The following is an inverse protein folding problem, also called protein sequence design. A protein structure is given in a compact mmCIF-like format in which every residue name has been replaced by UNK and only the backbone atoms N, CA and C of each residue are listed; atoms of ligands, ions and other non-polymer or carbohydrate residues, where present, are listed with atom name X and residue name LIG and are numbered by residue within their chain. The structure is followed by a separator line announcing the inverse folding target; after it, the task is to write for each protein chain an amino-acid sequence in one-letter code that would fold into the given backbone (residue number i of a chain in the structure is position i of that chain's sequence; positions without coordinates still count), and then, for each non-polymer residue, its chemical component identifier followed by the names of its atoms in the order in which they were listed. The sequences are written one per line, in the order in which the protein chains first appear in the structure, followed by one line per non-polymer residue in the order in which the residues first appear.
data_IF_350083864806
#
_entry.id   IF_350083864806
#
_cell.length_a   1.000
_cell.length_b   1.000
_cell.length_c   1.000
_cell.angle_alpha   90.00
_cell.angle_beta   90.00
_cell.angle_gamma   90.00
#
_symmetry.space_group_name_H-M   'P 1'
#
loop_
_entity.id
_entity.type
_entity.pdbx_description
1 polymer ?
#
# COMPACT_ATOMS: atom_id res chain seq x y z
N UNK A 1 4.57 15.33 -24.05
CA UNK A 1 3.17 16.09 -24.04
C UNK A 1 2.51 16.20 -22.29
N UNK A 2 2.69 17.37 -21.96
CA UNK A 2 3.28 17.78 -20.98
C UNK A 2 1.59 17.29 -19.98
N UNK A 3 1.71 16.31 -18.93
CA UNK A 3 0.13 16.78 -17.81
C UNK A 3 0.71 17.65 -17.03
N UNK A 4 -0.84 18.65 -17.68
CA UNK A 4 -0.90 19.63 -16.81
C UNK A 4 -1.84 19.50 -15.58
N UNK A 5 -1.43 20.24 -14.83
CA UNK A 5 -1.88 20.84 -13.58
C UNK A 5 -3.36 21.01 -13.85
N UNK A 6 -4.52 20.20 -13.29
CA UNK A 6 -5.51 20.59 -13.51
C UNK A 6 -6.47 19.84 -12.49
N UNK A 7 -6.50 20.42 -11.68
CA UNK A 7 -7.59 20.61 -9.68
C UNK A 7 -8.68 19.68 -10.38
N UNK A 8 -8.82 18.50 -9.16
CA UNK A 8 -9.92 17.56 -8.97
C UNK A 8 -11.11 18.13 -8.23
N UNK A 9 -11.88 18.89 -8.85
CA UNK A 9 -13.50 19.07 -8.17
C UNK A 9 -14.21 19.04 -9.70
N UNK A 10 -15.30 18.30 -9.45
CA UNK A 10 -16.12 18.07 -8.30
C UNK A 10 -17.11 17.19 -9.13
N UNK A 11 -17.53 16.43 -8.63
CA UNK A 11 -19.14 15.60 -9.01
C UNK A 11 -20.03 15.72 -7.47
N UNK A 12 -21.10 16.88 -7.63
CA UNK A 12 -22.14 16.65 -6.60
C UNK A 12 -22.65 15.88 -5.33
N UNK A 13 -22.89 16.11 -4.35
CA UNK A 13 -23.69 15.02 -3.52
C UNK A 13 -24.08 16.04 -2.53
N UNK A 14 -25.36 16.19 -1.92
CA UNK A 14 -25.72 16.74 -0.85
C UNK A 14 -25.45 16.63 0.27
N UNK A 15 -25.10 17.54 0.54
CA UNK A 15 -24.68 17.53 2.58
C UNK A 15 -25.87 18.23 3.12
N UNK A 16 -26.20 17.46 4.64
CA UNK A 16 -26.85 17.77 5.55
C UNK A 16 -25.70 17.85 6.82
N UNK A 17 -26.03 19.26 7.26
CA UNK A 17 -24.82 20.15 8.17
C UNK A 17 -26.04 19.78 9.29
N UNK A 18 -24.71 18.96 10.58
CA UNK A 18 -25.28 19.68 11.22
C UNK A 18 -24.18 19.76 12.47
N UNK A 19 -24.15 20.93 13.44
CA UNK A 19 -22.75 21.64 13.83
C UNK A 19 -22.26 21.31 15.40
N UNK A 20 -21.29 21.08 16.13
CA UNK A 20 -21.23 21.64 17.44
C UNK A 20 -19.29 22.05 16.99
N UNK A 21 -19.51 23.06 17.45
CA UNK A 21 -18.19 23.41 17.69
C UNK A 21 -17.01 23.39 19.33
N UNK A 22 -16.23 22.88 19.79
CA UNK A 22 -15.86 23.03 20.98
C UNK A 22 -14.32 23.39 20.62
N UNK A 23 -13.33 24.40 21.25
CA UNK A 23 -12.13 24.88 21.34
C UNK A 23 -11.62 23.99 22.42
N UNK A 24 -10.02 23.52 21.87
CA UNK A 24 -9.20 23.33 23.46
C UNK A 24 -8.02 23.15 22.65
N UNK A 25 -6.81 24.01 23.27
CA UNK A 25 -5.83 24.05 22.78
C UNK A 25 -4.87 23.15 23.40
N UNK A 26 -3.53 22.98 22.29
CA UNK A 26 -2.04 22.79 22.48
C UNK A 26 -1.47 21.81 24.01
N UNK A 27 -1.49 20.32 23.88
CA UNK A 27 -0.14 20.02 24.34
C UNK A 27 0.57 19.09 23.10
N UNK A 28 1.77 19.87 22.64
CA UNK A 28 2.47 18.89 21.50
C UNK A 28 3.55 18.45 22.91
N UNK A 29 3.43 16.66 22.50
CA UNK A 29 4.47 16.01 22.79
C UNK A 29 4.66 15.03 21.34
N UNK A 30 5.60 14.98 21.18
CA UNK A 30 5.94 14.47 20.06
C UNK A 30 6.44 12.73 20.42
N UNK A 31 5.79 12.27 20.28
CA UNK A 31 5.94 10.61 20.61
C UNK A 31 6.94 10.36 19.51
N UNK A 32 7.78 9.54 20.23
CA UNK A 32 9.18 9.06 19.69
C UNK A 32 8.61 7.92 19.06
N UNK A 33 9.20 7.57 17.69
CA UNK A 33 9.25 6.67 16.71
C UNK A 33 9.02 5.56 17.53
N UNK A 34 7.72 4.74 18.46
CA UNK A 34 7.57 3.15 18.67
C UNK A 34 7.62 2.68 17.39
N UNK A 35 9.16 1.62 17.45
CA UNK A 35 9.58 0.38 16.61
C UNK A 35 7.79 -0.25 16.67
N UNK A 36 7.17 -0.04 15.72
CA UNK A 36 5.67 -0.75 16.33
C UNK A 36 5.99 -2.43 16.30
N UNK A 37 5.59 -3.17 17.34
CA UNK A 37 5.46 -4.11 17.71
C UNK A 37 4.58 -5.03 15.90
N UNK A 38 5.71 -6.61 15.66
CA UNK A 38 5.69 -7.03 14.54
C UNK A 38 3.82 -7.84 14.34
N UNK A 39 3.37 -7.21 15.46
CA UNK A 39 1.68 -7.65 15.65
C UNK A 39 0.41 -7.31 15.34
N UNK A 40 0.80 -5.50 14.50
CA UNK A 40 -0.49 -5.55 14.54
C UNK A 40 -0.99 -5.13 12.76
N UNK A 41 -2.01 -5.34 12.33
CA UNK A 41 -1.81 -4.94 10.74
C UNK A 41 -1.93 -3.61 10.48
N UNK A 42 -0.88 -3.36 9.52
CA UNK A 42 -0.04 -1.85 9.07
C UNK A 42 -1.43 -0.90 9.08
N UNK A 43 -0.96 0.34 9.89
CA UNK A 43 -2.63 1.58 9.76
C UNK A 43 -2.47 1.63 8.13
N UNK A 44 -3.73 2.49 7.80
CA UNK A 44 -4.04 2.73 6.50
C UNK A 44 -2.70 3.88 6.04
N UNK A 45 -2.47 3.43 4.74
CA UNK A 45 -1.66 4.79 4.45
C UNK A 45 -1.22 3.97 2.79
N UNK A 46 0.07 5.16 2.37
CA UNK A 46 0.49 4.73 0.86
C UNK A 46 1.29 3.75 1.27
N UNK A 47 1.69 2.79 -0.07
CA UNK A 47 2.43 1.41 0.57
C UNK A 47 2.09 0.14 1.06
N UNK A 48 0.51 0.17 1.31
CA UNK A 48 -0.18 -1.09 1.59
C UNK A 48 -1.41 -1.40 1.10
N UNK A 49 -1.30 -2.35 1.40
CA UNK A 49 -2.62 -3.61 0.24
C UNK A 49 -3.55 -3.76 0.96
N UNK A 50 -4.57 -3.68 0.63
CA UNK A 50 -5.95 -3.71 1.31
C UNK A 50 -6.59 -5.33 0.45
N UNK A 51 -6.57 -6.38 1.30
CA UNK A 51 -6.86 -7.30 1.35
C UNK A 51 -8.79 -7.43 1.59
N UNK A 52 -9.46 -7.61 -0.09
CA UNK A 52 -10.96 -7.75 0.45
C UNK A 52 -11.14 -8.96 1.38
N UNK A 53 -12.07 -8.57 1.87
CA UNK A 53 -13.01 -9.49 2.93
C UNK A 53 -13.54 -10.74 2.00
N UNK A 54 -13.21 -12.12 2.54
CA UNK A 54 -14.41 -13.00 1.58
C UNK A 54 -15.63 -12.50 1.81
N UNK A 55 -16.43 -12.09 2.15
CA UNK A 55 -17.83 -11.24 2.30
C UNK A 55 -18.28 -10.06 1.68
N UNK A 56 -16.70 -9.70 0.85
CA UNK A 56 -16.95 -7.96 0.42
C UNK A 56 -17.53 -9.06 -1.67
N UNK A 57 -18.88 -8.46 -1.85
CA UNK A 57 -20.05 -8.96 -2.68
C UNK A 57 -19.89 -7.91 -3.78
N UNK A 58 -18.96 -6.90 -3.30
CA UNK A 58 -18.74 -5.78 -4.73
C UNK A 58 -18.25 -6.90 -5.91
N UNK A 59 -18.67 -6.90 -7.00
CA UNK A 59 -18.25 -7.30 -8.49
C UNK A 59 -16.77 -7.00 -8.70
N UNK A 60 -16.74 -5.91 -8.38
CA UNK A 60 -15.64 -4.72 -8.83
C UNK A 60 -14.33 -5.09 -7.59
N UNK A 61 -14.87 -5.72 -6.31
CA UNK A 61 -13.67 -5.60 -5.62
C UNK A 61 -13.42 -6.97 -4.85
N UNK A 62 -14.53 -7.93 -5.17
CA UNK A 62 -14.50 -9.30 -4.70
C UNK A 62 -13.40 -9.57 -4.81
N UNK A 63 -12.58 -10.46 -3.84
CA UNK A 63 -11.14 -11.32 -4.02
C UNK A 63 -10.14 -10.81 -4.37
N UNK A 64 -10.26 -8.92 -4.51
CA UNK A 64 -9.18 -8.38 -4.97
C UNK A 64 -8.15 -8.11 -4.28
N UNK A 65 -6.84 -7.88 -4.17
CA UNK A 65 -5.54 -6.68 -3.57
C UNK A 65 -5.47 -5.86 -3.98
N UNK A 66 -5.67 -4.96 -3.32
CA UNK A 66 -5.46 -3.46 -3.91
C UNK A 66 -4.40 -2.69 -3.18
N UNK A 67 -3.46 -2.18 -3.88
CA UNK A 67 -2.22 -1.57 -3.79
C UNK A 67 -2.87 0.15 -3.67
N UNK A 68 -2.56 0.57 -2.35
CA UNK A 68 -3.08 2.34 -1.88
C UNK A 68 -1.66 3.21 -2.56
N UNK A 69 -1.84 3.62 -3.39
CA UNK A 69 -0.73 4.28 -4.44
C UNK A 69 -1.05 6.12 -3.90
N UNK A 70 -1.95 6.19 -3.47
CA UNK A 70 -2.06 7.55 -2.70
C UNK A 70 -2.76 7.57 -2.05
N UNK A 71 -2.79 8.72 -0.57
CA UNK A 71 -3.81 8.31 0.49
C UNK A 71 -3.57 9.74 1.74
N UNK A 72 -4.13 10.16 1.38
CA UNK A 72 -4.28 12.24 2.13
C UNK A 72 -6.01 12.10 2.14
N UNK A 73 -5.99 13.51 2.47
CA UNK A 73 -7.07 14.89 2.78
C UNK A 73 -8.28 14.63 1.43
N UNK A 74 -7.32 14.44 0.37
CA UNK A 74 -7.88 14.54 -0.74
C UNK A 74 -8.70 13.03 -1.11
N UNK A 75 -8.95 12.28 -0.43
CA UNK A 75 -9.17 10.77 -0.99
C UNK A 75 -7.93 9.47 -0.94
N UNK A 76 -8.52 8.32 -1.57
CA UNK A 76 -7.35 6.95 -1.87
C UNK A 76 -7.44 7.22 -3.12
N UNK A 77 -6.33 6.75 -3.72
CA UNK A 77 -5.97 6.41 -4.95
C UNK A 77 -5.80 4.51 -4.73
N UNK A 78 -6.03 3.81 -5.34
CA UNK A 78 -5.37 2.30 -5.42
C UNK A 78 -5.40 1.79 -6.71
N UNK A 79 -4.45 0.69 -7.03
CA UNK A 79 -4.78 -0.51 -7.62
C UNK A 79 -4.80 -1.80 -7.63
N UNK A 80 -5.96 -2.63 -7.95
CA UNK A 80 -5.78 -3.61 -8.37
C UNK A 80 -4.69 -4.48 -8.95
N UNK A 81 -3.76 -5.16 -8.47
CA UNK A 81 -2.54 -6.00 -8.34
C UNK A 81 -2.91 -7.00 -8.90
N UNK A 82 -3.99 -7.59 -8.44
CA UNK A 82 -4.52 -9.06 -8.48
C UNK A 82 -5.48 -9.81 -9.52
N UNK A 83 -5.50 -8.85 -10.90
CA UNK A 83 -6.48 -8.95 -11.68
C UNK A 83 -6.14 -8.78 -13.14
N UNK A 84 -5.16 -10.01 -13.29
CA UNK A 84 -4.78 -9.71 -14.86
C UNK A 84 -6.12 -10.07 -16.20
N UNK A 85 -5.80 -9.13 -17.17
CA UNK A 85 -7.31 -9.46 -18.23
C UNK A 85 -6.85 -10.16 -19.35
N UNK A 86 -7.49 -10.37 -20.26
CA UNK A 86 -6.77 -10.86 -21.50
C UNK A 86 -6.45 -9.62 -23.17
N UNK A 87 -6.59 -8.66 -22.59
CA UNK A 87 -5.96 -7.90 -22.86
C UNK A 87 -4.77 -7.46 -23.37
N UNK A 88 -4.07 -7.54 -24.52
CA UNK A 88 -2.71 -7.18 -24.83
C UNK A 88 -2.43 -5.46 -24.23
N UNK A 89 -1.52 -5.06 -24.08
CA UNK A 89 -0.50 -4.04 -23.65
C UNK A 89 -0.23 -3.22 -24.76
N UNK A 90 0.04 -4.04 -25.93
CA UNK A 90 0.15 -3.66 -26.69
C UNK A 90 -1.12 -3.14 -28.07
N UNK A 91 -2.10 -3.74 -27.76
CA UNK A 91 -3.45 -4.00 -27.82
C UNK A 91 -3.82 -2.06 -27.48
N UNK A 92 -3.85 -1.81 -26.29
CA UNK A 92 -4.08 -0.70 -25.61
C UNK A 92 -3.25 0.76 -26.36
N UNK A 93 -1.51 0.80 -26.54
CA UNK A 93 -0.97 1.15 -26.59
C UNK A 93 -0.42 1.32 -27.91
N UNK A 94 -1.21 1.09 -29.22
CA UNK A 94 -0.59 0.41 -30.81
C UNK A 94 0.29 1.73 -31.51
N UNK A 95 0.88 2.78 -30.62
CA UNK A 95 1.40 3.74 -31.36
C UNK A 95 2.91 3.37 -30.74
N UNK A 96 2.96 2.97 -29.49
CA UNK A 96 4.02 2.65 -29.29
C UNK A 96 4.68 1.55 -29.99
N UNK A 97 5.63 1.19 -30.64
CA UNK A 97 6.56 0.30 -31.54
C UNK A 97 7.04 -0.77 -30.99
N UNK A 98 7.93 -0.09 -29.45
CA UNK A 98 7.89 -1.39 -28.77
C UNK A 98 7.26 -2.14 -28.11
N UNK A 99 5.98 -2.32 -28.05
CA UNK A 99 5.12 -3.35 -27.54
C UNK A 99 4.96 -4.32 -28.55
N UNK A 100 5.20 -4.08 -29.79
CA UNK A 100 4.59 -4.66 -31.26
C UNK A 100 5.25 -6.18 -30.89
N UNK A 101 4.51 -7.28 -30.78
CA UNK A 101 4.83 -8.61 -30.75
C UNK A 101 5.20 -9.19 -29.51
N UNK A 102 5.09 -8.00 -28.57
CA UNK A 102 4.84 -9.00 -26.67
C UNK A 102 3.86 -9.49 -26.23
N UNK A 103 3.95 -9.57 -25.19
CA UNK A 103 3.09 -10.66 -24.49
C UNK A 103 2.48 -10.04 -23.38
N UNK A 104 2.51 -8.75 -22.88
CA UNK A 104 2.35 -8.56 -22.11
C UNK A 104 0.89 -7.63 -21.56
N UNK A 105 0.37 -8.18 -20.37
CA UNK A 105 -1.21 -8.31 -20.60
C UNK A 105 -1.17 -6.88 -19.33
N UNK A 106 -2.24 -6.67 -19.91
CA UNK A 106 -3.18 -5.51 -19.26
C UNK A 106 -3.79 -6.17 -17.76
N UNK A 107 -3.62 -4.94 -16.84
CA UNK A 107 -4.70 -5.79 -15.34
C UNK A 107 -6.01 -4.61 -15.10
N UNK A 108 -6.79 -5.02 -14.83
CA UNK A 108 -7.79 -4.37 -14.16
C UNK A 108 -7.76 -3.82 -12.86
N UNK A 109 -7.22 -2.66 -12.72
CA UNK A 109 -7.34 -1.98 -12.23
C UNK A 109 -7.83 -1.16 -11.20
N UNK A 110 -9.27 -0.86 -11.71
CA UNK A 110 -10.20 -0.38 -10.97
C UNK A 110 -11.22 -0.18 -11.60
N UNK A 111 -12.66 0.47 -11.66
CA UNK A 111 -13.64 0.75 -12.16
C UNK A 111 -13.63 2.40 -12.10
N UNK A 112 -12.55 3.25 -11.50
CA UNK A 112 -12.35 4.65 -12.42
C UNK A 112 -11.44 4.60 -13.43
N UNK A 113 -12.28 5.48 -14.51
CA UNK A 113 -11.72 6.04 -15.67
C UNK A 113 -10.94 4.87 -16.21
N UNK A 114 -11.73 3.26 -16.82
CA UNK A 114 -11.53 2.37 -17.23
C UNK A 114 -10.26 2.79 -18.80
N UNK A 115 -10.89 3.89 -19.16
CA UNK A 115 -10.29 3.92 -20.47
C UNK A 115 -8.22 4.30 -20.45
N UNK A 116 -8.18 4.89 -19.21
CA UNK A 116 -6.88 5.60 -18.41
C UNK A 116 -6.24 4.33 -18.76
N UNK A 117 -4.83 4.54 -18.37
CA UNK A 117 -3.57 3.46 -18.34
C UNK A 117 -2.63 4.10 -16.86
N UNK A 118 -2.47 3.30 -16.34
CA UNK A 118 -1.59 3.99 -15.24
C UNK A 118 -0.22 2.56 -15.32
N UNK A 119 1.01 2.86 -14.68
CA UNK A 119 2.06 1.48 -14.77
C UNK A 119 2.61 2.06 -13.21
N UNK A 120 2.38 0.60 -12.51
CA UNK A 120 4.20 0.63 -11.88
C UNK A 120 4.83 -0.08 -11.90
N UNK A 121 6.11 1.03 -11.70
CA UNK A 121 7.51 0.47 -12.10
C UNK A 121 8.04 -0.01 -10.89
N UNK A 122 9.35 -0.87 -10.90
CA UNK A 122 10.12 -1.26 -9.75
C UNK A 122 11.63 -1.13 -10.73
N UNK A 123 12.09 0.60 -10.18
CA UNK A 123 13.40 0.45 -10.45
C UNK A 123 13.84 1.32 -9.61
N UNK A 124 15.50 0.96 -9.25
CA UNK A 124 16.43 1.79 -8.30
C UNK A 124 16.26 3.20 -8.11
N UNK A 125 16.10 3.61 -9.54
CA UNK A 125 15.82 5.07 -9.35
C UNK A 125 14.90 6.42 -9.63
N UNK A 126 13.91 6.83 -9.04
CA UNK A 126 12.82 7.53 -9.41
C UNK A 126 12.64 8.13 -10.89
N UNK A 127 11.73 7.84 -11.86
CA UNK A 127 11.51 8.47 -12.91
C UNK A 127 11.25 9.30 -12.71
N UNK A 128 11.36 10.26 -13.52
CA UNK A 128 10.63 11.31 -13.98
C UNK A 128 9.05 11.40 -14.03
N UNK A 129 8.21 12.37 -13.34
CA UNK A 129 6.47 12.04 -13.31
C UNK A 129 5.85 11.61 -12.94
N UNK A 130 6.42 10.22 -11.95
CA UNK A 130 6.24 9.41 -11.01
C UNK A 130 5.79 9.81 -9.67
N UNK A 131 5.27 9.43 -8.93
CA UNK A 131 4.71 9.16 -7.73
C UNK A 131 5.44 7.59 -6.93
N UNK A 132 6.43 7.97 -5.90
CA UNK A 132 6.51 7.00 -4.84
C UNK A 132 5.92 6.21 -3.92
N UNK A 133 5.36 5.22 -4.43
CA UNK A 133 4.89 4.45 -3.69
C UNK A 133 5.37 3.62 -2.55
N UNK A 134 5.94 2.67 -2.73
CA UNK A 134 6.90 2.07 -1.98
C UNK A 134 8.21 1.67 -2.02
N UNK A 135 9.13 0.70 -1.32
CA UNK A 135 10.63 0.86 -2.12
C UNK A 135 10.63 0.35 -3.23
N UNK A 136 11.09 1.62 -4.05
CA UNK A 136 11.82 0.91 -5.80
C UNK A 136 10.76 1.27 -6.35
N UNK A 137 9.25 1.28 -5.89
CA UNK A 137 8.13 0.94 -6.49
C UNK A 137 7.47 2.66 -6.99
N UNK A 138 7.45 2.93 -8.25
CA UNK A 138 6.55 4.31 -8.82
C UNK A 138 5.61 4.23 -9.59
N UNK A 139 4.21 4.85 -8.98
CA UNK A 139 3.70 5.24 -10.20
C UNK A 139 3.56 6.14 -10.83
N UNK A 140 3.06 6.32 -12.23
CA UNK A 140 3.04 6.90 -13.62
C UNK A 140 2.46 6.25 -14.77
N UNK A 141 2.35 7.08 -15.88
CA UNK A 141 2.38 7.08 -17.52
C UNK A 141 2.72 7.39 -18.18
N UNK A 142 4.18 7.99 -17.82
CA UNK A 142 4.87 8.18 -19.07
C UNK A 142 5.68 7.21 -19.94
N UNK A 143 5.37 7.01 -20.91
CA UNK A 143 5.53 6.52 -21.96
C UNK A 143 7.23 6.25 -22.43
N UNK A 144 8.09 7.16 -22.24
CA UNK A 144 9.60 7.66 -21.75
C UNK A 144 9.75 6.49 -21.07
N UNK A 145 9.38 6.25 -19.89
CA UNK A 145 10.13 5.55 -18.95
C UNK A 145 9.50 4.26 -18.97
N UNK A 146 8.48 3.58 -19.64
CA UNK A 146 8.07 2.50 -20.49
C UNK A 146 9.26 1.98 -21.41
N UNK A 147 9.16 2.84 -22.57
CA UNK A 147 10.30 2.29 -23.15
C UNK A 147 11.92 2.10 -22.65
N UNK A 148 12.19 2.71 -21.60
CA UNK A 148 12.89 2.56 -21.00
C UNK A 148 13.21 1.17 -20.54
N UNK A 149 12.35 1.14 -19.48
CA UNK A 149 12.07 -0.09 -18.72
C UNK A 149 12.10 -1.64 -19.65
N UNK A 150 11.13 -1.16 -20.70
CA UNK A 150 10.68 -2.70 -22.10
C UNK A 150 12.10 -3.27 -22.31
N UNK A 151 12.89 -2.09 -22.27
CA UNK A 151 14.44 -2.31 -23.02
C UNK A 151 15.30 -3.49 -22.38
N UNK A 152 15.14 -3.08 -20.97
CA UNK A 152 15.63 -3.93 -19.83
C UNK A 152 15.58 -5.89 -19.72
N UNK A 153 16.38 -6.69 -19.40
CA UNK A 153 15.96 -8.15 -19.46
C UNK A 153 14.64 -8.17 -18.06
N UNK A 154 14.03 -9.24 -18.95
CA UNK A 154 12.47 -9.66 -18.07
C UNK A 154 12.02 -8.65 -17.56
N UNK A 155 11.54 -7.80 -18.07
CA UNK A 155 10.66 -6.24 -17.83
C UNK A 155 9.34 -6.34 -17.05
N UNK A 156 8.54 -7.56 -16.95
CA UNK A 156 7.64 -7.91 -16.43
C UNK A 156 8.07 -8.09 -14.77
N UNK A 157 8.98 -8.48 -14.51
CA UNK A 157 9.95 -7.99 -13.51
C UNK A 157 9.83 -6.58 -12.68
N UNK A 158 9.60 -5.72 -14.09
CA UNK A 158 9.75 -4.15 -13.69
C UNK A 158 9.13 -3.01 -13.91
N UNK A 159 7.49 -3.80 -14.47
CA UNK A 159 6.54 -3.16 -14.58
C UNK A 159 5.81 -4.00 -14.21
N UNK A 160 3.90 -2.80 -14.38
CA UNK A 160 2.97 -3.54 -14.56
C UNK A 160 2.09 -2.59 -15.26
N UNK A 161 1.40 -2.79 -15.99
CA UNK A 161 0.23 -1.43 -16.70
C UNK A 161 -0.92 -1.89 -15.90
N UNK A 162 -2.23 -1.32 -16.09
CA UNK A 162 -3.24 -0.95 -15.08
C UNK A 162 -4.18 -0.30 -16.18
N UNK A 163 -5.16 -0.86 -16.42
CA UNK A 163 -6.49 -0.05 -16.87
C UNK A 163 -7.39 0.57 -15.55
N UNK A 164 -7.79 1.74 -15.48
CA UNK A 164 -8.09 2.23 -14.55
C UNK A 164 -7.68 2.07 -13.18
N UNK A 165 -8.48 2.87 -12.41
CA UNK A 165 -8.41 2.77 -11.03
C UNK A 165 -9.21 2.36 -10.08
N UNK A 166 -8.65 2.12 -8.76
CA UNK A 166 -9.92 2.03 -7.19
C UNK A 166 -9.21 3.38 -6.89
N UNK A 167 -10.59 4.40 -6.72
CA UNK A 167 -10.97 5.86 -5.69
C UNK A 167 -11.77 5.37 -4.69
N UNK A 168 -11.18 6.30 -3.54
CA UNK A 168 -12.37 6.73 -2.35
C UNK A 168 -12.47 7.96 -2.44
N UNK A 169 -13.43 8.40 -1.77
CA UNK A 169 -13.26 9.82 -1.60
C UNK A 169 -13.09 9.76 -0.55
N UNK A 170 -12.73 11.23 0.32
CA UNK A 170 -12.24 11.26 1.74
C UNK A 170 -13.09 10.53 2.98
N UNK A 171 -12.46 9.83 3.57
CA UNK A 171 -13.32 9.26 4.98
C UNK A 171 -13.69 8.15 4.33
N UNK A 172 -14.15 7.61 3.05
CA UNK A 172 -15.03 6.67 2.70
C UNK A 172 -14.20 5.49 2.62
N UNK A 173 -12.81 5.28 2.69
CA UNK A 173 -11.84 4.22 2.66
C UNK A 173 -12.09 3.16 4.47
N UNK A 174 -11.56 4.87 5.08
CA UNK A 174 -11.81 4.41 6.83
C UNK A 174 -13.53 3.95 7.21
N UNK A 175 -14.00 4.21 6.92
CA UNK A 175 -15.33 3.86 6.86
C UNK A 175 -15.48 1.84 6.17
N UNK A 176 -15.07 1.89 5.02
CA UNK A 176 -15.69 0.55 4.41
C UNK A 176 -14.32 -0.08 5.45
N UNK A 177 -13.36 0.18 5.95
CA UNK A 177 -12.27 -0.49 6.56
C UNK A 177 -13.24 -1.11 8.44
N UNK A 178 -14.00 0.10 8.74
CA UNK A 178 -14.91 -0.10 9.70
C UNK A 178 -15.75 -1.00 9.31
N UNK A 179 -16.65 -1.21 8.44
CA UNK A 179 -17.49 -2.22 8.14
C UNK A 179 -16.65 -3.44 8.20
N UNK A 180 -15.62 -3.69 8.11
CA UNK A 180 -14.86 -5.55 7.85
C UNK A 180 -14.65 -5.42 6.40
N UNK A 181 -15.03 -4.34 5.43
CA UNK A 181 -14.60 -4.76 4.00
C UNK A 181 -13.41 -5.50 3.56
N UNK A 182 -12.31 -4.81 4.22
CA UNK A 182 -10.89 -4.82 4.04
C UNK A 182 -10.37 -5.17 5.45
N UNK A 183 -8.86 -5.75 4.58
CA UNK A 183 -7.63 -6.15 5.47
C UNK A 183 -6.53 -5.65 5.15
N UNK A 184 -5.85 -4.84 6.10
CA UNK A 184 -4.48 -4.09 5.46
C UNK A 184 -3.07 -5.26 5.83
N UNK A 185 -2.35 -5.21 4.68
CA UNK A 185 -1.56 -6.16 4.55
C UNK A 185 -0.28 -5.14 4.27
N UNK A 186 1.27 -5.27 4.79
CA UNK A 186 2.08 -4.46 4.13
C UNK A 186 2.51 -4.93 2.43
N UNK A 187 2.49 -3.69 2.36
CA UNK A 187 3.37 -4.20 0.48
C UNK A 187 4.68 -4.23 0.61
N UNK A 188 4.81 -5.33 -0.72
CA UNK A 188 6.16 -5.54 -0.80
C UNK A 188 6.19 -5.65 -2.59
N UNK A 189 7.62 -5.27 -3.40
CA UNK A 189 7.28 -5.51 -4.51
C UNK A 189 7.11 -7.09 -5.32
N UNK A 190 7.80 -7.60 -4.01
CA UNK A 190 7.98 -9.02 -4.81
C UNK A 190 6.42 -9.54 -4.81
N UNK A 191 5.68 -9.65 -4.30
CA UNK A 191 4.18 -9.48 -4.10
C UNK A 191 2.96 -9.25 -5.17
N UNK A 192 3.97 -7.67 -5.85
CA UNK A 192 3.33 -7.18 -6.92
C UNK A 192 3.84 -7.37 -8.24
N UNK A 193 4.83 -7.87 -8.42
CA UNK A 193 5.91 -7.94 -9.54
C UNK A 193 5.88 -9.38 -9.66
N UNK A 194 6.24 -10.35 -8.67
CA UNK A 194 7.04 -11.57 -9.11
C UNK A 194 6.12 -12.68 -8.99
N UNK A 195 4.76 -12.67 -7.76
CA UNK A 195 4.05 -13.70 -7.67
C UNK A 195 3.02 -13.81 -8.49
N UNK A 196 2.37 -14.70 -8.67
CA UNK A 196 0.94 -15.22 -9.52
C UNK A 196 0.01 -14.36 -8.79
N UNK A 197 -0.65 -13.66 -9.90
CA UNK A 197 -1.66 -12.64 -9.30
C UNK A 197 -3.08 -13.31 -8.53
N UNK A 198 -3.23 -14.15 -9.34
CA UNK A 198 -4.47 -15.18 -9.53
C UNK A 198 -4.45 -15.80 -7.72
N UNK A 199 -3.49 -16.50 -7.73
CA UNK A 199 -3.36 -16.88 -5.96
C UNK A 199 -3.36 -15.81 -5.24
N UNK A 200 -2.69 -14.44 -5.19
CA UNK A 200 -2.32 -13.39 -4.41
C UNK A 200 -3.40 -13.34 -3.27
N UNK A 201 -4.89 -13.13 -3.93
CA UNK A 201 -5.68 -12.98 -2.24
C UNK A 201 -5.78 -14.07 -1.25
N UNK A 202 -5.52 -15.27 -2.18
CA UNK A 202 -5.59 -16.70 -1.33
C UNK A 202 -4.69 -16.61 0.05
N UNK A 203 -3.30 -16.34 -0.48
CA UNK A 203 -2.03 -16.36 0.13
C UNK A 203 -2.20 -15.26 1.00
N UNK A 204 -2.75 -13.90 0.61
CA UNK A 204 -2.60 -12.89 2.04
C UNK A 204 -3.79 -13.21 2.99
N UNK A 205 -4.77 -13.99 3.13
CA UNK A 205 -5.86 -14.40 3.62
C UNK A 205 -5.23 -15.60 4.49
N UNK A 206 -4.54 -16.37 4.19
CA UNK A 206 -3.59 -17.50 4.81
C UNK A 206 -3.07 -16.53 5.67
N UNK A 207 -2.15 -15.94 5.48
CA UNK A 207 -1.21 -14.88 6.30
C UNK A 207 -1.93 -14.00 7.39
N UNK A 208 -3.33 -13.81 7.07
CA UNK A 208 -4.18 -12.91 7.90
C UNK A 208 -4.11 -13.84 9.24
N UNK A 209 -4.71 -15.36 8.52
CA UNK A 209 -5.48 -16.03 9.49
C UNK A 209 -3.82 -17.05 10.35
N UNK A 210 -2.85 -16.86 9.86
CA UNK A 210 -1.87 -17.40 10.89
C UNK A 210 -1.73 -17.32 12.01
N UNK A 211 -0.95 -18.27 13.30
CA UNK A 211 -0.67 -17.42 14.10
C UNK A 211 -0.27 -16.72 14.38
N UNK A 212 -0.07 -15.72 14.69
CA UNK A 212 1.10 -14.61 15.06
C UNK A 212 1.52 -15.18 16.28
N UNK A 213 3.13 -15.84 16.09
CA UNK A 213 4.10 -16.30 17.41
C UNK A 213 4.21 -14.92 18.24
N UNK A 214 3.90 -15.24 18.87
CA UNK A 214 4.05 -14.52 20.88
C UNK A 214 5.57 -15.03 21.20
N UNK A 215 6.50 -13.95 20.61
CA UNK A 215 7.77 -13.55 21.26
C UNK A 215 7.66 -13.56 22.48
N UNK A 216 7.86 -14.77 23.53
CA UNK A 216 8.03 -14.72 24.93
C UNK A 216 9.15 -14.12 25.30
N UNK A 217 9.24 -12.87 25.34
CA UNK A 217 10.65 -12.12 26.18
C UNK A 217 10.75 -13.03 27.23
N UNK A 218 11.17 -14.62 27.36
CA UNK A 218 11.77 -14.02 28.58
C UNK A 218 13.08 -13.77 29.39
N UNK A 219 12.76 -12.63 29.83
CA UNK A 219 13.78 -11.73 31.12
C UNK A 219 14.57 -12.49 31.22
N UNK A 220 15.96 -12.62 31.15
CA UNK A 220 16.69 -12.97 31.78
C UNK A 220 16.98 -11.67 32.94
N UNK A 221 16.32 -11.97 33.90
CA UNK A 221 16.48 -11.49 35.46
C UNK A 221 18.10 -11.89 35.93
N UNK A 222 19.06 -10.79 35.46
CA UNK A 222 20.34 -10.91 36.19
C UNK A 222 20.57 -10.37 37.56
N UNK A 223 21.10 -11.54 38.26
CA UNK A 223 21.52 -11.85 39.55
C UNK A 223 22.37 -10.14 39.96
N UNK A 224 21.54 -9.54 40.84
CA UNK A 224 22.48 -8.73 41.58
C UNK A 224 22.61 -8.47 43.08
N UNK A 225 24.12 -9.79 43.27
CA UNK A 225 24.40 -9.87 44.66
C UNK A 225 24.74 -8.03 44.98
N UNK A 226 24.21 -7.80 46.44
CA UNK A 226 24.36 -6.60 46.92
C UNK A 226 24.55 -6.62 47.84
N UNK A 227 25.73 -7.00 49.25
CA UNK A 227 25.62 -6.67 49.93
C UNK A 227 27.03 -6.48 50.10
N UNK A 228 27.43 -4.86 50.40
CA UNK A 228 28.68 -3.97 50.36
C UNK A 228 29.34 -4.31 51.84
N UNK A 229 30.65 -3.74 51.74
CA UNK A 229 31.39 -3.58 52.62
C UNK A 229 31.77 -3.01 54.65
N UNK A 230 32.40 -3.44 55.33
CA UNK A 230 32.72 -2.33 56.38
C UNK A 230 31.51 -1.11 57.30
N UNK A 231 31.97 -1.28 58.78
CA UNK A 231 32.45 -0.84 59.51
C UNK A 231 33.47 -1.71 60.60
N UNK A 232 34.48 -1.31 61.31
CA UNK A 232 34.90 -1.29 62.38
C UNK A 232 34.22 -0.41 63.90
N UNK A 233 34.33 -1.44 64.70
CA UNK A 233 34.26 -1.30 66.15
C UNK A 233 34.44 -2.22 67.52
N UNK A 234 35.57 -1.73 68.57
CA UNK A 234 36.30 -2.13 69.57
C UNK A 234 35.64 -2.29 70.71
N UNK A 235 35.58 -3.62 71.31
CA UNK A 235 35.67 -3.66 72.87
C UNK A 235 34.11 -3.28 73.96
N UNK A 236 34.38 -3.99 75.35
CA UNK A 236 35.63 -4.21 75.55
C UNK A 236 35.40 -5.91 76.76
N UNK A 237 36.97 -5.89 77.54
CA UNK A 237 37.38 -6.54 78.75
C UNK A 237 37.02 -8.20 78.86
#
# INVERSE_FOLDING_TARGET
MAFARHGWLAAGGTLVLCGLVMSGSLFQGRPAAAERAPDSLPPLGKGVFLVASPNLADPNFRQTVVLICEYGPEGTLGVIVNRPSEFLLSEALPKLSVLKGTSYVLFLGGPVQPSGILMLFRVGEKPVDTRHVLEGVYLGGNMATLERVITQPKPTETFRAYAGYAGWAPGQLEFEMAMGSWATVHADPASIFDKDPIGLWSDMLKALSAPRVIHSRLAHDTWTSQILPSETGVGPS
#
